data_IF_120444806517
#
_entry.id   IF_120444806517
#
_cell.length_a   1.000
_cell.length_b   1.000
_cell.length_c   1.000
_cell.angle_alpha   90.00
_cell.angle_beta   90.00
_cell.angle_gamma   90.00
#
_symmetry.space_group_name_H-M   'P 1'
#
loop_
_entity.id
_entity.type
_entity.pdbx_description
1 polymer ?
#
# COMPACT_ATOMS: atom_id res chain seq x y z
N UNK A 1 -16.30 6.85 0.69
CA UNK A 1 -15.52 5.52 1.47
C UNK A 1 -14.04 6.08 1.01
N UNK A 2 -13.05 5.64 1.30
CA UNK A 2 -11.37 5.35 1.09
C UNK A 2 -11.07 4.67 0.15
N UNK A 3 -11.74 2.73 0.17
CA UNK A 3 -11.79 2.38 -0.97
C UNK A 3 -12.29 2.57 -2.10
N UNK A 4 -12.94 3.52 -1.95
CA UNK A 4 -13.80 3.79 -3.33
C UNK A 4 -12.73 5.10 -3.64
N UNK A 5 -12.51 6.27 -3.52
CA UNK A 5 -11.75 6.79 -3.92
C UNK A 5 -10.46 6.50 -4.53
N UNK A 6 -10.01 5.61 -3.51
CA UNK A 6 -8.49 4.58 -3.85
C UNK A 6 -8.61 3.32 -5.01
N UNK A 7 -9.53 3.05 -5.23
CA UNK A 7 -10.26 2.19 -6.42
C UNK A 7 -9.66 2.73 -7.90
N UNK A 8 -10.34 4.39 -7.57
CA UNK A 8 -11.23 4.97 -8.69
C UNK A 8 -9.45 5.82 -9.28
N UNK A 9 -8.27 6.00 -8.28
CA UNK A 9 -6.99 6.47 -8.60
C UNK A 9 -6.11 5.28 -8.93
N UNK A 10 -6.02 4.20 -8.57
CA UNK A 10 -5.94 2.95 -8.87
C UNK A 10 -5.78 2.72 -10.68
N UNK A 11 -7.47 2.49 -10.40
CA UNK A 11 -7.91 2.51 -12.41
C UNK A 11 -7.27 3.47 -12.77
N UNK A 12 -7.43 5.03 -12.44
CA UNK A 12 -6.69 6.11 -13.56
C UNK A 12 -5.11 5.58 -13.94
N UNK A 13 -4.37 5.50 -13.06
CA UNK A 13 -3.23 5.08 -13.19
C UNK A 13 -2.62 4.14 -14.49
N UNK A 14 -3.51 3.18 -15.09
CA UNK A 14 -3.56 2.43 -16.61
C UNK A 14 -4.08 2.71 -17.66
N UNK A 15 -3.81 4.54 -17.73
CA UNK A 15 -4.72 4.65 -18.87
C UNK A 15 -3.65 4.82 -20.26
N UNK A 16 -2.44 4.78 -19.98
CA UNK A 16 -1.71 5.31 -20.93
C UNK A 16 -0.56 3.90 -21.26
N UNK A 17 -0.89 3.91 -22.70
CA UNK A 17 0.29 2.60 -23.04
C UNK A 17 -0.11 1.21 -23.32
N UNK A 18 -0.49 0.71 -24.61
CA UNK A 18 -0.18 -0.67 -25.23
C UNK A 18 0.15 -1.55 -24.39
N UNK A 19 1.75 -1.30 -23.76
CA UNK A 19 2.44 -2.47 -23.71
C UNK A 19 2.67 -2.72 -22.50
N UNK A 20 2.00 -1.40 -21.36
CA UNK A 20 1.45 -1.84 -19.74
C UNK A 20 0.86 -2.64 -19.59
N UNK A 21 -0.50 -3.30 -19.96
CA UNK A 21 -1.64 -4.19 -20.30
C UNK A 21 -1.48 -5.19 -19.83
N UNK A 22 0.37 -5.90 -20.00
CA UNK A 22 0.75 -7.42 -19.74
C UNK A 22 1.36 -7.60 -18.49
N UNK A 23 2.48 -6.48 -18.36
CA UNK A 23 2.64 -6.93 -16.55
C UNK A 23 1.55 -6.50 -15.43
N UNK A 24 1.41 -7.64 -14.77
CA UNK A 24 0.74 -7.92 -13.41
C UNK A 24 0.48 -6.90 -12.41
N UNK A 25 1.48 -6.37 -12.99
CA UNK A 25 2.09 -5.09 -11.75
C UNK A 25 0.70 -3.64 -11.74
N UNK A 26 0.07 -3.64 -12.63
CA UNK A 26 -0.72 -2.15 -12.90
C UNK A 26 -2.64 -2.80 -12.92
N UNK A 27 -2.71 -3.64 -12.82
CA UNK A 27 -4.03 -4.32 -12.27
C UNK A 27 -4.37 -4.69 -11.70
N UNK A 28 -5.59 -3.66 -10.89
CA UNK A 28 -6.05 -3.41 -9.57
C UNK A 28 -6.85 -5.01 -9.32
N UNK A 29 -6.49 -6.42 -8.92
CA UNK A 29 -7.53 -7.50 -8.70
C UNK A 29 -8.68 -7.08 -7.67
N UNK A 30 -9.15 -8.38 -7.88
CA UNK A 30 -10.80 -7.85 -7.31
C UNK A 30 -10.13 -8.57 -5.38
N UNK A 31 -9.29 -9.46 -5.37
CA UNK A 31 -9.30 -9.30 -3.85
C UNK A 31 -8.28 -8.15 -3.31
N UNK A 32 -7.96 -7.61 -4.03
CA UNK A 32 -7.27 -5.83 -3.68
C UNK A 32 -8.50 -5.28 -3.48
N UNK A 33 -9.58 -5.22 -3.55
CA UNK A 33 -10.85 -4.51 -3.92
C UNK A 33 -11.39 -4.75 -2.51
N UNK A 34 -11.64 -6.34 -2.56
CA UNK A 34 -12.15 -6.84 -1.09
C UNK A 34 -11.40 -6.98 -0.18
N UNK A 35 -10.03 -7.30 -0.02
CA UNK A 35 -9.14 -6.52 1.52
C UNK A 35 -9.34 -5.09 1.79
N UNK A 36 -9.48 -4.37 0.68
CA UNK A 36 -9.36 -2.63 1.08
C UNK A 36 -10.49 -2.34 1.97
N UNK A 37 -11.95 -2.73 1.06
CA UNK A 37 -13.15 -2.69 1.65
C UNK A 37 -13.48 -3.42 3.22
N UNK A 38 -12.81 -4.72 3.14
CA UNK A 38 -12.80 -5.33 4.43
C UNK A 38 -12.13 -4.47 5.73
N UNK A 39 -11.02 -4.09 5.89
CA UNK A 39 -9.88 -3.14 6.38
C UNK A 39 -10.42 -1.75 6.61
N UNK A 40 -11.51 -1.25 5.63
CA UNK A 40 -12.00 -0.09 5.93
C UNK A 40 -13.26 -0.09 6.75
N UNK A 41 -13.82 -1.74 6.65
CA UNK A 41 -15.11 -2.38 7.45
C UNK A 41 -14.86 -2.35 8.84
N UNK A 42 -13.89 -3.01 9.24
CA UNK A 42 -13.64 -3.41 10.48
C UNK A 42 -12.29 -2.94 10.61
N UNK A 43 -11.97 -1.67 10.65
CA UNK A 43 -10.92 -0.62 11.06
C UNK A 43 -10.70 -0.23 12.40
N UNK A 44 -11.70 -0.16 13.28
CA UNK A 44 -11.83 0.08 14.78
C UNK A 44 -11.67 -1.72 15.31
N UNK A 45 -12.32 -2.74 14.78
CA UNK A 45 -12.40 -4.03 15.20
C UNK A 45 -10.71 -4.37 15.18
N UNK A 46 -10.08 -4.60 14.29
CA UNK A 46 -8.59 -4.32 13.84
C UNK A 46 -7.54 -3.34 14.17
N UNK A 47 -8.40 -2.59 15.51
CA UNK A 47 -7.22 -1.59 16.03
C UNK A 47 -6.20 -0.98 15.03
N UNK A 48 -7.06 -1.00 13.35
CA UNK A 48 -6.03 -0.24 12.76
C UNK A 48 -5.56 1.34 12.97
N UNK A 49 -5.65 2.40 13.61
CA UNK A 49 -5.30 3.46 14.02
C UNK A 49 -3.95 3.80 15.20
N UNK A 50 -2.67 3.46 14.33
CA UNK A 50 -1.55 3.59 15.45
C UNK A 50 -1.09 1.96 14.93
N UNK A 51 -1.45 1.18 14.39
CA UNK A 51 -0.93 -0.48 14.04
C UNK A 51 -0.08 0.17 13.03
N UNK A 52 1.18 -0.89 12.88
CA UNK A 52 2.14 -0.82 12.11
C UNK A 52 1.96 -2.40 11.13
N UNK A 53 1.71 -1.76 9.72
CA UNK A 53 1.42 -3.00 8.54
C UNK A 53 2.45 -2.87 7.49
N UNK A 54 2.80 -4.08 7.70
CA UNK A 54 3.23 -5.01 6.19
C UNK A 54 2.01 -4.99 4.89
N UNK A 55 2.27 -4.90 3.57
CA UNK A 55 1.02 -5.59 2.41
C UNK A 55 2.60 -6.00 1.98
N UNK A 56 2.45 -7.40 1.42
CA UNK A 56 3.59 -8.05 0.97
C UNK A 56 2.67 -8.89 -0.88
N UNK A 57 2.89 -8.39 -1.41
CA UNK A 57 3.09 -8.24 -2.83
C UNK A 57 1.72 -6.98 -3.54
N UNK A 58 2.41 -5.71 -2.95
CA UNK A 58 0.94 -4.87 -2.77
C UNK A 58 0.81 -4.14 -4.29
N UNK A 59 1.38 -4.60 -5.67
CA UNK A 59 0.70 -3.77 -7.16
C UNK A 59 0.62 -2.74 -6.43
N UNK A 60 -0.84 -2.42 -7.28
CA UNK A 60 -2.04 -0.83 -6.84
C UNK A 60 -1.92 -0.33 -5.86
N UNK A 61 -1.09 -1.14 -4.31
CA UNK A 61 -1.17 -0.68 -2.73
C UNK A 61 -2.23 -0.25 -2.36
N UNK A 62 -3.95 -0.43 -2.99
CA UNK A 62 -4.96 -0.31 -2.20
C UNK A 62 -5.11 -0.74 -1.24
N UNK A 63 -5.44 -1.72 -0.79
CA UNK A 63 -5.06 -2.15 1.13
C UNK A 63 -4.42 -1.35 1.58
N UNK A 64 -3.04 -1.09 1.22
CA UNK A 64 -1.96 -0.27 1.77
C UNK A 64 -2.94 1.01 1.78
N UNK A 65 -3.09 1.54 0.97
CA UNK A 65 -3.79 3.57 1.34
C UNK A 65 -4.95 3.55 2.13
N UNK A 66 -5.52 2.41 2.17
CA UNK A 66 -6.72 2.52 2.68
C UNK A 66 -6.43 2.06 4.41
N UNK A 67 -5.75 1.36 4.85
CA UNK A 67 -4.78 0.76 5.74
C UNK A 67 -4.45 1.95 6.50
N UNK A 68 -3.59 3.07 5.28
CA UNK A 68 -3.43 4.16 5.88
C UNK A 68 -4.04 5.35 6.00
N UNK A 69 -5.30 5.13 5.34
CA UNK A 69 -6.58 6.58 5.71
C UNK A 69 -7.30 5.76 6.99
N UNK A 70 -7.38 4.62 7.59
CA UNK A 70 -7.64 4.37 8.58
C UNK A 70 -6.82 4.77 9.78
N UNK A 71 -5.54 5.43 9.40
CA UNK A 71 -3.87 5.77 10.55
C UNK A 71 -3.15 4.74 10.74
N UNK A 72 -3.13 3.82 9.99
CA UNK A 72 -1.75 2.25 10.04
C UNK A 72 -0.78 3.35 9.50
N UNK A 73 0.57 2.91 10.30
CA UNK A 73 1.90 3.02 9.36
C UNK A 73 1.78 1.74 8.68
N UNK A 74 2.25 2.30 7.41
CA UNK A 74 2.00 1.04 6.56
C UNK A 74 2.95 1.24 5.77
N UNK A 75 4.08 -0.16 5.66
CA UNK A 75 5.08 -0.18 4.31
C UNK A 75 4.33 -1.07 3.18
N UNK A 76 4.15 -0.63 2.18
CA UNK A 76 4.17 -1.74 1.05
C UNK A 76 5.30 -2.45 0.39
N UNK A 77 5.03 -3.85 0.24
CA UNK A 77 6.32 -4.50 -0.72
C UNK A 77 5.66 -5.01 -1.82
N UNK A 78 6.35 -4.68 -3.15
CA UNK A 78 6.49 -5.71 -3.99
C UNK A 78 7.99 -6.03 -4.53
N UNK A 79 8.40 -6.70 -5.77
CA UNK A 79 9.49 -6.78 -6.36
C UNK A 79 10.50 -5.88 -6.80
N UNK A 80 11.65 -5.87 -7.22
CA UNK A 80 12.49 -4.73 -7.17
C UNK A 80 11.76 -4.07 -8.74
N UNK A 81 11.21 -4.67 -9.88
CA UNK A 81 10.60 -4.44 -11.24
C UNK A 81 9.11 -3.73 -10.99
N UNK A 82 8.37 -4.21 -9.73
CA UNK A 82 7.71 -3.65 -9.61
C UNK A 82 7.49 -1.86 -8.94
N UNK A 83 8.25 -1.69 -8.81
CA UNK A 83 8.33 -0.62 -7.47
C UNK A 83 8.29 0.74 -8.12
N UNK A 84 8.38 1.31 -8.94
CA UNK A 84 8.16 2.09 -10.12
C UNK A 84 6.12 2.24 -10.51
N UNK A 85 6.09 1.55 -10.30
CA UNK A 85 4.56 1.51 -10.44
C UNK A 85 3.75 1.59 -9.02
N UNK A 86 4.21 0.52 -8.37
CA UNK A 86 4.08 0.97 -6.44
C UNK A 86 4.12 1.88 -6.22
N UNK A 87 5.29 3.17 -6.24
CA UNK A 87 5.53 4.37 -6.33
C UNK A 87 4.46 5.41 -6.90
N UNK A 88 4.29 4.96 -8.28
CA UNK A 88 3.08 5.97 -8.79
C UNK A 88 1.71 5.89 -8.34
N UNK A 89 1.13 4.71 -7.98
CA UNK A 89 -0.25 4.56 -7.15
C UNK A 89 -0.23 4.80 -5.69
N UNK A 90 1.03 5.03 -5.17
CA UNK A 90 1.14 5.84 -4.25
C UNK A 90 1.04 7.51 -3.84
N UNK A 91 1.73 7.83 -4.47
CA UNK A 91 1.67 9.31 -5.04
C UNK A 91 0.20 9.56 -5.86
N UNK A 92 -0.61 9.49 -6.39
CA UNK A 92 -1.49 8.97 -6.92
C UNK A 92 -2.80 9.24 -5.88
N UNK A 93 -2.50 8.82 -4.57
CA UNK A 93 -3.53 8.53 -3.30
C UNK A 93 -2.84 9.40 -2.57
N UNK A 94 -1.95 9.80 -2.27
CA UNK A 94 -1.02 10.66 -1.24
C UNK A 94 -1.87 11.84 -0.65
N UNK A 95 -2.68 12.65 -1.42
CA UNK A 95 -3.44 13.26 -1.09
C UNK A 95 -5.14 12.91 -0.42
N UNK A 96 -5.55 11.69 -0.67
CA UNK A 96 -6.69 11.20 0.35
C UNK A 96 -6.50 10.94 1.26
N UNK A 97 -5.26 10.15 1.28
CA UNK A 97 -4.20 9.75 2.47
C UNK A 97 -4.34 10.85 3.54
N UNK A 98 -3.98 12.22 3.36
CA UNK A 98 -3.45 12.68 4.07
C UNK A 98 -4.80 13.81 4.51
N UNK A 99 -5.37 13.95 3.45
CA UNK A 99 -7.26 14.74 3.79
C UNK A 99 -8.31 13.76 4.68
N UNK A 100 -7.49 12.40 5.13
CA UNK A 100 -8.09 11.30 6.02
C UNK A 100 -7.52 11.81 7.33
N UNK A 101 -6.40 12.46 7.46
CA UNK A 101 -5.23 12.62 8.78
C UNK A 101 -4.27 10.86 9.48
N UNK A 102 -4.16 10.23 8.00
CA UNK A 102 -3.56 8.90 7.43
C UNK A 102 -1.85 9.52 7.60
N UNK A 103 -0.92 8.58 8.10
CA UNK A 103 0.11 8.81 7.89
C UNK A 103 0.67 7.92 6.18
N UNK A 104 2.13 8.91 5.58
CA UNK A 104 2.33 8.45 4.87
C UNK A 104 2.39 6.99 4.81
N UNK A 105 2.16 6.20 3.24
CA UNK A 105 2.92 5.00 2.74
C UNK A 105 4.14 4.98 2.45
N UNK A 106 4.49 4.24 3.09
CA UNK A 106 5.82 3.91 2.70
C UNK A 106 6.17 2.83 1.70
N UNK A 107 7.00 2.41 0.89
CA UNK A 107 7.49 1.65 0.04
C UNK A 107 8.84 0.84 0.15
N UNK A 108 8.91 -0.72 0.09
CA UNK A 108 10.14 -1.14 -0.14
C UNK A 108 10.21 -2.42 -1.22
N UNK A 109 11.13 -2.45 -1.43
CA UNK A 109 11.42 -3.58 -2.62
C UNK A 109 11.60 -5.20 -1.51
N UNK A 110 10.36 -6.07 -1.86
CA UNK A 110 10.72 -6.96 -1.39
C UNK A 110 10.42 -8.49 -2.20
N UNK A 111 11.47 -9.41 -2.97
CA UNK A 111 11.20 -10.48 -3.39
C UNK A 111 10.83 -11.61 -2.70
N UNK A 112 9.92 -12.95 -2.46
CA UNK A 112 9.91 -13.44 -1.85
C UNK A 112 11.07 -14.64 -2.27
N UNK A 113 11.63 -15.32 -0.71
CA UNK A 113 12.53 -16.06 -1.43
C UNK A 113 14.26 -15.36 -0.94
N UNK A 114 14.11 -14.05 -1.16
CA UNK A 114 15.12 -13.24 -1.08
C UNK A 114 15.27 -12.82 0.25
N UNK A 115 16.81 -13.40 1.21
CA UNK A 115 16.80 -13.54 2.14
C UNK A 115 18.13 -11.75 2.95
N UNK A 116 18.41 -11.12 1.71
CA UNK A 116 18.86 -10.24 1.38
C UNK A 116 17.72 -8.64 1.82
N UNK A 117 16.10 -9.15 0.64
CA UNK A 117 15.07 -8.29 0.88
C UNK A 117 14.91 -7.80 2.65
N UNK A 118 14.87 -9.65 3.14
CA UNK A 118 14.27 -9.60 3.95
C UNK A 118 15.16 -9.33 5.54
N UNK A 119 16.42 -9.14 4.84
CA UNK A 119 17.55 -8.66 6.07
C UNK A 119 17.32 -6.88 5.99
N UNK A 120 17.23 -6.26 5.30
CA UNK A 120 16.59 -4.90 5.09
C UNK A 120 15.56 -4.54 5.66
N UNK A 121 14.20 -5.69 5.54
CA UNK A 121 13.04 -5.69 6.41
C UNK A 121 13.04 -5.75 7.65
N UNK A 122 13.75 -6.17 8.36
CA UNK A 122 13.75 -6.66 9.93
C UNK A 122 13.63 -5.45 10.80
N UNK A 123 13.04 -5.67 11.72
CA UNK A 123 13.29 -5.14 12.74
C UNK A 123 12.97 -3.56 13.08
N UNK A 124 12.90 -2.67 14.05
CA UNK A 124 12.60 -1.08 13.95
C UNK A 124 13.10 -0.46 12.97
N UNK A 125 13.77 -0.91 11.86
CA UNK A 125 14.31 0.16 11.04
C UNK A 125 13.67 0.25 10.02
N UNK A 126 12.16 -0.80 10.01
CA UNK A 126 11.19 -0.59 8.99
C UNK A 126 10.15 0.24 9.08
N UNK A 127 10.17 0.60 10.68
CA UNK A 127 8.99 1.94 10.89
C UNK A 127 9.58 3.14 11.33
N UNK A 128 10.92 3.18 11.84
CA UNK A 128 11.51 3.84 12.50
C UNK A 128 11.18 3.55 14.06
N UNK A 129 12.27 4.26 14.70
CA UNK A 129 12.29 4.36 16.33
C UNK A 129 11.77 5.45 16.05
N UNK A 130 10.70 5.96 17.10
CA UNK A 130 9.93 6.84 17.42
C UNK A 130 8.77 7.08 18.56
N UNK A 131 9.38 7.10 19.63
CA UNK A 131 8.58 7.81 21.16
C UNK A 131 7.22 6.41 21.11
N UNK A 132 6.92 6.41 22.56
CA UNK A 132 6.35 6.69 23.18
C UNK A 132 5.64 7.97 23.53
N UNK A 133 4.35 8.66 22.55
CA UNK A 133 3.42 9.37 23.96
C UNK A 133 2.57 9.33 24.95
#
# INVERSE_FOLDING_TARGET
AAAAAAAAAAGAAGAEGEERALSGECVLWPSGVLMARFLERRAEALQLCGSRLVELGAGSALPSVVAACCGSRVVATDRAAGARYLRMHLEANAAAVRERGGPAVQQAALSFGSEEDAARLRGAALFGEQGSL
#
